data_IF_171656009374
#
_entry.id   IF_171656009374
#
_cell.length_a   1.000
_cell.length_b   1.000
_cell.length_c   1.000
_cell.angle_alpha   90.00
_cell.angle_beta   90.00
_cell.angle_gamma   90.00
#
_symmetry.space_group_name_H-M   'P 1'
#
loop_
_entity.id
_entity.type
_entity.pdbx_description
1 polymer ?
#
# COMPACT_ATOMS: atom_id res chain seq x y z
N UNK A 1 30.24 11.03 -9.05
CA UNK A 1 29.19 10.27 -8.65
C UNK A 1 28.59 10.59 -7.50
N UNK A 2 29.56 10.19 -6.13
CA UNK A 2 29.35 10.52 -5.04
C UNK A 2 27.98 11.91 -4.77
N UNK A 3 28.23 13.07 -5.57
CA UNK A 3 27.85 13.94 -5.32
C UNK A 3 26.43 13.74 -6.37
N UNK A 4 26.34 13.30 -7.19
CA UNK A 4 24.63 12.88 -7.79
C UNK A 4 24.21 12.04 -6.82
N UNK A 5 24.76 10.89 -6.14
CA UNK A 5 23.71 10.16 -5.29
C UNK A 5 23.26 10.58 -4.19
N UNK A 6 24.45 11.59 -3.53
CA UNK A 6 23.71 12.66 -2.36
C UNK A 6 22.69 13.69 -2.70
N UNK A 7 22.75 14.17 -4.41
CA UNK A 7 21.62 15.10 -4.35
C UNK A 7 20.63 14.06 -4.64
N UNK A 8 20.45 12.78 -5.22
CA UNK A 8 19.41 11.93 -5.25
C UNK A 8 19.34 11.53 -4.00
N UNK A 9 19.57 11.38 -3.39
CA UNK A 9 19.25 10.83 -1.60
C UNK A 9 18.58 12.51 -1.31
N UNK A 10 18.94 13.73 -1.52
CA UNK A 10 18.22 14.28 -0.46
C UNK A 10 16.75 14.98 -1.13
N UNK A 11 16.76 14.88 -2.75
CA UNK A 11 15.67 14.72 -3.29
C UNK A 11 14.86 13.90 -2.92
N UNK A 12 14.84 12.12 -3.24
CA UNK A 12 14.68 11.58 -2.28
C UNK A 12 13.73 11.63 -0.87
N UNK A 13 14.45 12.07 0.02
CA UNK A 13 14.29 12.27 1.30
C UNK A 13 12.72 13.46 1.23
N UNK A 14 13.34 14.92 0.38
CA UNK A 14 12.17 15.79 0.03
C UNK A 14 10.98 15.09 -0.69
N UNK A 15 11.02 14.04 -1.28
CA UNK A 15 9.89 13.63 -1.87
C UNK A 15 8.90 12.68 -0.83
N UNK A 16 9.75 11.39 -0.06
CA UNK A 16 9.58 11.03 0.94
C UNK A 16 8.69 11.68 1.67
N UNK A 17 8.89 12.89 2.60
CA UNK A 17 8.18 13.91 3.06
C UNK A 17 6.82 14.53 2.31
N UNK A 18 6.95 14.80 1.28
CA UNK A 18 5.57 14.99 0.67
C UNK A 18 5.11 13.96 0.35
N UNK A 19 5.22 13.25 0.31
CA UNK A 19 4.39 11.71 0.00
C UNK A 19 3.37 11.93 1.60
N UNK A 20 4.34 11.50 2.65
CA UNK A 20 3.04 11.38 3.79
C UNK A 20 2.52 13.12 4.18
N UNK A 21 2.72 13.83 3.49
CA UNK A 21 2.16 14.92 4.27
C UNK A 21 1.13 14.90 2.95
N UNK A 22 1.04 14.26 2.13
CA UNK A 22 -0.08 13.87 0.54
C UNK A 22 -1.20 13.02 1.64
N UNK A 23 -0.61 11.85 2.28
CA UNK A 23 -1.68 10.78 2.67
C UNK A 23 -2.34 11.83 4.17
N UNK A 24 -1.49 12.15 4.76
CA UNK A 24 -2.16 13.06 5.60
C UNK A 24 -3.31 13.82 4.97
N UNK A 25 -3.32 14.22 3.78
CA UNK A 25 -4.40 15.41 3.36
C UNK A 25 -5.90 13.82 2.62
N UNK A 26 -5.05 13.14 2.27
CA UNK A 26 -6.14 11.85 2.14
C UNK A 26 -6.73 11.54 3.26
N UNK A 27 -5.78 10.90 4.06
CA UNK A 27 -6.88 10.60 5.71
C UNK A 27 -7.94 11.90 6.32
N UNK A 28 -7.40 13.27 5.86
CA UNK A 28 -8.49 14.07 5.87
C UNK A 28 -9.47 13.83 5.30
N UNK A 29 -9.64 14.38 3.78
CA UNK A 29 -10.87 14.14 2.73
C UNK A 29 -11.51 12.87 3.59
N UNK A 30 -11.09 11.34 3.40
CA UNK A 30 -11.82 10.56 4.14
C UNK A 30 -12.77 10.40 5.26
N UNK A 31 -12.23 11.15 5.99
CA UNK A 31 -13.07 12.05 6.85
C UNK A 31 -13.82 12.33 6.88
N UNK A 32 -14.19 14.06 6.27
CA UNK A 32 -14.65 15.10 5.20
C UNK A 32 -15.50 14.11 4.92
N UNK A 33 -15.14 13.21 3.66
CA UNK A 33 -16.64 12.16 2.74
C UNK A 33 -17.49 11.46 4.27
N UNK A 34 -16.56 10.81 4.87
CA UNK A 34 -17.68 10.28 5.78
C UNK A 34 -18.73 11.25 6.28
N UNK A 35 -18.27 12.41 7.06
CA UNK A 35 -19.03 13.63 7.83
C UNK A 35 -20.18 13.82 6.78
N UNK A 36 -19.67 14.10 5.52
CA UNK A 36 -20.75 13.99 4.38
C UNK A 36 -22.03 13.07 3.97
N UNK A 37 -20.88 12.11 3.96
CA UNK A 37 -22.16 10.71 3.70
C UNK A 37 -22.98 10.65 5.16
N UNK A 38 -22.66 11.25 6.67
CA UNK A 38 -23.47 11.06 7.37
C UNK A 38 -24.67 12.55 7.63
N UNK A 39 -24.05 13.40 7.15
CA UNK A 39 -25.06 14.96 6.78
C UNK A 39 -26.22 14.53 5.74
N UNK A 40 -25.92 13.73 4.34
CA UNK A 40 -26.45 13.49 3.51
C UNK A 40 -27.61 12.37 4.05
N UNK A 41 -27.28 11.86 4.71
CA UNK A 41 -28.21 11.08 5.09
C UNK A 41 -29.23 11.56 6.53
N UNK A 42 -28.51 12.09 7.38
CA UNK A 42 -29.32 12.97 7.87
C UNK A 42 -30.54 14.00 6.87
N UNK A 43 -30.33 14.33 5.89
CA UNK A 43 -30.71 15.33 5.07
C UNK A 43 -31.37 14.55 4.26
N UNK A 44 -31.57 13.43 3.78
CA UNK A 44 -32.54 12.53 2.90
C UNK A 44 -33.74 12.39 3.91
N UNK A 45 -33.32 11.79 5.70
CA UNK A 45 -34.31 11.59 6.41
C UNK A 45 -35.29 12.92 6.41
N UNK A 46 -34.91 13.78 6.58
CA UNK A 46 -35.00 15.81 6.61
C UNK A 46 -36.44 15.67 5.39
N UNK A 47 -35.70 15.43 4.22
CA UNK A 47 -36.39 15.78 3.03
C UNK A 47 -37.67 14.58 2.80
N UNK A 48 -37.22 13.06 3.17
CA UNK A 48 -38.52 12.57 3.31
C UNK A 48 -39.38 12.63 4.01
N UNK A 49 -39.32 13.49 5.01
CA UNK A 49 -40.29 14.14 5.99
C UNK A 49 -40.94 15.34 5.67
N UNK A 50 -40.76 16.01 4.71
CA UNK A 50 -41.06 16.68 4.02
C UNK A 50 -42.11 16.73 2.92
N UNK A 51 -41.47 15.40 2.00
CA UNK A 51 -42.64 14.30 0.59
C UNK A 51 -43.74 13.78 1.33
N UNK A 52 -43.36 13.38 3.06
CA UNK A 52 -44.50 12.36 3.71
C UNK A 52 -46.21 13.32 3.54
N UNK A 53 -46.98 13.38 2.70
CA UNK A 53 -47.88 14.12 3.36
C UNK A 53 -48.39 14.25 4.42
N UNK A 54 -48.91 15.41 5.20
CA UNK A 54 -49.88 15.98 6.14
C UNK A 54 -50.59 15.07 6.61
N UNK A 55 -51.11 14.16 5.43
CA UNK A 55 -52.54 13.42 6.04
C UNK A 55 -51.79 11.66 6.29
N UNK A 56 -50.56 11.21 6.02
CA UNK A 56 -50.39 10.42 6.75
C UNK A 56 -49.65 9.98 7.87
N UNK A 57 -50.05 11.17 8.34
CA UNK A 57 -49.24 11.13 9.89
C UNK A 57 -50.14 11.41 10.98
N UNK A 58 -51.46 11.34 10.57
CA UNK A 58 -52.78 10.54 11.69
C UNK A 58 -52.76 9.50 12.28
N UNK A 59 -52.31 9.60 13.41
CA UNK A 59 -52.64 8.60 14.52
C UNK A 59 -53.46 7.96 14.39
N UNK A 60 -54.04 6.59 13.69
CA UNK A 60 -55.69 6.35 13.91
C UNK A 60 -56.43 6.20 13.05
N UNK A 61 -56.08 6.19 11.60
CA UNK A 61 -57.12 5.32 10.54
C UNK A 61 -55.98 4.14 9.68
N UNK A 62 -55.72 3.51 10.54
CA UNK A 62 -54.74 2.05 9.75
C UNK A 62 -55.16 0.65 10.84
N UNK A 63 -56.48 1.03 11.04
CA UNK A 63 -56.93 -0.51 11.28
C UNK A 63 -57.20 -1.58 10.42
N UNK A 64 -55.64 -1.72 9.73
CA UNK A 64 -55.34 -2.93 8.93
C UNK A 64 -56.10 -3.96 9.82
N UNK A 65 -57.04 -4.94 8.91
CA UNK A 65 -57.55 -5.91 9.41
C UNK A 65 -56.49 -6.97 9.50
N UNK A 66 -56.54 -8.02 11.22
CA UNK A 66 -56.04 -8.91 11.61
C UNK A 66 -55.90 -10.03 11.06
N UNK A 67 -56.40 -9.89 9.77
CA UNK A 67 -56.60 -11.19 9.41
C UNK A 67 -55.32 -11.34 8.03
N UNK A 68 -54.36 -10.40 7.69
CA UNK A 68 -53.23 -10.24 6.90
C UNK A 68 -52.33 -10.64 7.21
N UNK A 69 -51.75 -10.88 8.92
CA UNK A 69 -50.56 -10.68 9.88
C UNK A 69 -49.75 -11.99 9.57
N UNK A 70 -50.53 -13.25 9.32
CA UNK A 70 -50.03 -14.51 9.55
C UNK A 70 -48.72 -15.02 7.81
N UNK A 71 -49.27 -14.41 7.13
CA UNK A 71 -48.35 -14.50 6.10
C UNK A 71 -46.94 -13.31 5.59
N UNK A 72 -46.81 -12.91 6.70
CA UNK A 72 -45.42 -11.80 5.98
C UNK A 72 -44.03 -12.35 6.74
N UNK A 73 -44.60 -13.35 8.12
CA UNK A 73 -43.34 -13.67 9.15
C UNK A 73 -42.95 -14.88 8.34
N UNK A 74 -43.29 -15.44 7.39
CA UNK A 74 -42.40 -16.43 6.54
C UNK A 74 -41.22 -16.07 5.08
N UNK A 75 -41.51 -14.85 5.28
CA UNK A 75 -40.33 -14.05 3.45
C UNK A 75 -39.40 -13.68 3.70
N UNK A 76 -39.50 -12.76 5.48
CA UNK A 76 -38.13 -12.01 5.60
C UNK A 76 -36.62 -13.37 6.56
N UNK A 77 -37.50 -14.59 6.18
CA UNK A 77 -36.27 -15.40 7.02
C UNK A 77 -35.43 -16.16 5.89
N UNK A 78 -35.75 -15.82 4.88
CA UNK A 78 -34.75 -16.74 3.41
C UNK A 78 -33.53 -15.20 2.94
N UNK A 79 -33.94 -14.08 3.72
CA UNK A 79 -32.72 -13.15 2.77
C UNK A 79 -31.60 -12.86 3.81
N UNK A 80 -31.53 -13.72 5.10
CA UNK A 80 -31.09 -12.83 6.48
C UNK A 80 -30.10 -13.97 6.48
N UNK A 81 -29.79 -14.99 6.11
CA UNK A 81 -28.72 -15.99 6.07
C UNK A 81 -27.77 -16.53 4.70
N UNK A 82 -27.09 -15.09 4.62
CA UNK A 82 -25.65 -15.81 3.79
C UNK A 82 -24.59 -14.27 3.67
N UNK A 83 -24.46 -14.33 4.88
CA UNK A 83 -22.95 -13.40 4.89
C UNK A 83 -22.83 -13.60 6.50
N UNK A 84 -22.34 -14.99 6.55
CA UNK A 84 -21.45 -15.44 7.64
C UNK A 84 -21.97 -16.46 7.12
N UNK A 85 -20.05 -17.24 7.74
CA UNK A 85 -19.85 -18.38 6.40
C UNK A 85 -19.25 -18.44 5.52
N UNK A 86 -17.91 -18.08 5.10
CA UNK A 86 -16.72 -17.93 3.99
C UNK A 86 -15.73 -17.85 4.50
N UNK A 87 -15.23 -19.00 6.13
CA UNK A 87 -13.96 -18.45 6.14
C UNK A 87 -13.26 -20.23 6.41
N UNK A 88 -12.41 -20.26 5.88
CA UNK A 88 -11.53 -21.87 5.20
C UNK A 88 -12.21 -22.66 4.52
N UNK A 89 -11.56 -22.45 2.84
CA UNK A 89 -11.04 -23.48 2.26
C UNK A 89 -9.91 -23.07 1.30
N UNK A 90 -8.99 -23.90 1.56
CA UNK A 90 -7.55 -23.90 -0.01
C UNK A 90 -7.42 -23.93 -1.15
N UNK A 91 -6.70 -23.01 -1.81
CA UNK A 91 -6.58 -22.61 -3.33
C UNK A 91 -6.28 -24.05 -4.01
N UNK A 92 -7.65 -25.09 -4.78
CA UNK A 92 -6.72 -25.62 -6.11
C UNK A 92 -7.39 -25.20 -7.44
N UNK A 93 -6.34 -24.79 -8.36
CA UNK A 93 -5.79 -25.45 -9.44
C UNK A 93 -7.13 -24.98 -10.51
N UNK A 94 -6.41 -24.00 -11.36
CA UNK A 94 -6.92 -23.37 -12.99
C UNK A 94 -6.90 -23.89 -13.77
N UNK A 95 -7.80 -23.48 -14.74
CA UNK A 95 -6.89 -22.77 -15.84
C UNK A 95 -7.45 -21.77 -16.94
N UNK A 96 -6.71 -20.66 -17.28
CA UNK A 96 -6.68 -20.35 -18.96
C UNK A 96 -7.57 -19.64 -19.98
N UNK A 97 -7.43 -18.23 -20.71
CA UNK A 97 -6.79 -18.56 -21.81
C UNK A 97 -6.24 -16.75 -21.87
N UNK A 98 -5.02 -16.11 -21.85
CA UNK A 98 -4.54 -15.94 -23.46
C UNK A 98 -4.64 -14.44 -23.64
N UNK A 99 -3.79 -13.37 -23.89
CA UNK A 99 -2.98 -13.64 -24.77
C UNK A 99 -2.39 -12.04 -24.27
N UNK A 100 -0.54 -12.17 -24.23
CA UNK A 100 -0.06 -11.28 -23.38
C UNK A 100 0.39 -10.96 -22.28
N UNK A 101 1.62 -12.20 -21.91
CA UNK A 101 2.61 -11.78 -21.24
C UNK A 101 3.58 -13.14 -21.08
N UNK A 102 4.73 -13.38 -22.22
CA UNK A 102 5.69 -14.52 -21.72
C UNK A 102 7.05 -13.39 -21.92
N UNK A 103 7.23 -13.36 -20.73
CA UNK A 103 8.57 -13.35 -19.99
C UNK A 103 8.03 -12.79 -18.34
N UNK A 104 8.09 -13.77 -17.32
CA UNK A 104 8.25 -13.10 -16.17
C UNK A 104 8.24 -14.72 -14.72
N UNK A 105 8.33 -15.43 -15.40
CA UNK A 105 7.95 -16.48 -14.78
C UNK A 105 9.32 -17.63 -14.49
N UNK A 106 9.98 -17.80 -14.04
CA UNK A 106 11.38 -18.57 -13.85
C UNK A 106 12.36 -18.06 -12.84
N UNK A 107 12.16 -17.31 -11.61
CA UNK A 107 12.93 -16.64 -10.98
C UNK A 107 13.20 -17.64 -9.57
N UNK A 108 11.92 -18.34 -9.19
CA UNK A 108 12.19 -19.20 -8.22
C UNK A 108 12.63 -20.87 -8.37
N UNK A 109 12.49 -21.22 -9.45
CA UNK A 109 13.43 -22.17 -9.68
C UNK A 109 14.80 -22.06 -10.06
N UNK A 110 15.34 -21.16 -10.50
CA UNK A 110 16.44 -21.12 -10.46
C UNK A 110 17.78 -20.41 -9.41
N UNK A 111 17.06 -20.35 -7.88
CA UNK A 111 17.66 -20.08 -6.51
C UNK A 111 18.33 -21.29 -6.16
N UNK A 112 17.81 -22.41 -6.63
CA UNK A 112 18.38 -24.21 -5.90
C UNK A 112 18.92 -24.58 -6.34
N UNK A 113 19.40 -24.29 -8.18
CA UNK A 113 20.33 -24.55 -9.02
C UNK A 113 21.88 -23.88 -9.00
N UNK A 114 21.39 -22.61 -8.49
CA UNK A 114 22.73 -21.63 -7.86
C UNK A 114 23.61 -22.08 -7.05
N UNK A 115 23.24 -23.00 -5.96
CA UNK A 115 23.55 -23.19 -4.55
C UNK A 115 24.19 -24.88 -4.76
N UNK A 116 24.57 -25.41 -5.76
CA UNK A 116 24.97 -26.36 -5.30
C UNK A 116 26.30 -26.99 -4.65
N UNK A 117 25.32 -27.88 -3.10
CA UNK A 117 25.99 -28.62 -2.63
C UNK A 117 27.64 -28.66 -2.36
N UNK A 118 27.82 -28.15 -1.72
CA UNK A 118 29.33 -27.59 -1.18
C UNK A 118 29.34 -28.60 0.31
N UNK A 119 30.27 -29.57 0.02
CA UNK A 119 30.24 -30.21 1.10
C UNK A 119 30.98 -29.73 1.90
N UNK A 120 30.54 -30.01 3.15
CA UNK A 120 30.23 -29.96 4.68
C UNK A 120 31.39 -30.87 5.09
N UNK A 121 32.59 -30.84 4.72
CA UNK A 121 33.92 -31.56 5.47
C UNK A 121 34.07 -30.45 6.87
N UNK A 122 33.79 -31.16 8.14
CA UNK A 122 34.02 -30.91 9.05
C UNK A 122 35.75 -30.52 9.34
N UNK A 123 36.39 -29.14 9.29
CA UNK A 123 37.51 -28.97 9.52
C UNK A 123 38.05 -28.14 10.85
N UNK A 124 37.86 -28.83 11.51
CA UNK A 124 38.74 -27.91 13.11
C UNK A 124 38.79 -26.25 13.18
N UNK A 125 38.01 -25.79 13.83
CA UNK A 125 38.14 -23.94 14.64
C UNK A 125 39.28 -24.37 15.31
N UNK A 126 40.56 -24.59 14.38
CA UNK A 126 41.45 -23.55 15.11
C UNK A 126 42.15 -22.12 15.07
N UNK A 127 42.19 -21.88 16.43
CA UNK A 127 42.52 -20.18 16.97
C UNK A 127 42.67 -19.92 15.87
N UNK A 128 41.77 -18.85 14.44
CA UNK A 128 42.30 -18.26 13.91
C UNK A 128 42.43 -16.86 14.46
N UNK A 129 43.57 -16.46 15.53
CA UNK A 129 43.88 -14.88 15.44
C UNK A 129 43.52 -13.71 14.74
N UNK A 130 43.21 -12.64 15.04
CA UNK A 130 42.35 -11.55 13.65
C UNK A 130 43.72 -11.30 12.58
N UNK A 131 43.55 -11.35 11.73
CA UNK A 131 44.39 -10.90 10.39
C UNK A 131 44.74 -9.55 11.08
N UNK A 132 46.19 -9.68 11.50
CA UNK A 132 47.42 -8.34 11.54
C UNK A 132 47.33 -7.34 10.55
N UNK A 133 47.37 -6.17 10.63
CA UNK A 133 47.07 -5.38 9.50
C UNK A 133 48.56 -5.89 8.64
N UNK A 134 48.56 -6.43 6.97
CA UNK A 134 49.71 -6.34 6.72
C UNK A 134 50.50 -5.14 6.04
N UNK A 135 51.34 -4.95 6.93
CA UNK A 135 52.18 -3.79 6.41
C UNK A 135 52.69 -4.04 5.20
N UNK A 136 52.38 -2.53 4.39
CA UNK A 136 52.73 -3.02 2.74
C UNK A 136 54.42 -2.85 2.83
N UNK A 137 55.41 -3.74 2.24
CA UNK A 137 56.34 -4.08 1.90
C UNK A 137 56.65 -2.31 1.31
N UNK A 138 58.07 -1.71 2.03
CA UNK A 138 58.52 -0.27 1.71
C UNK A 138 59.02 -0.15 0.51
N UNK A 139 58.60 0.30 -0.85
CA UNK A 139 59.23 -0.20 -1.75
C UNK A 139 60.20 1.15 -2.13
N UNK A 140 61.38 0.70 -2.30
CA UNK A 140 62.99 2.02 -2.74
C UNK A 140 63.01 1.87 -4.23
N UNK A 141 62.62 3.07 -4.78
CA UNK A 141 62.92 2.87 -6.19
C UNK A 141 62.45 4.59 -6.74
N UNK A 142 63.01 4.58 -7.92
CA UNK A 142 62.44 6.28 -8.78
C UNK A 142 60.94 5.97 -8.90
N UNK A 143 60.27 4.92 -8.99
CA UNK A 143 58.93 4.91 -8.72
C UNK A 143 58.04 4.32 -7.35
N UNK A 144 58.99 5.05 -6.53
CA UNK A 144 58.08 4.66 -5.21
C UNK A 144 57.56 5.38 -5.23
N UNK A 145 57.46 7.28 -5.43
CA UNK A 145 56.43 7.72 -5.30
C UNK A 145 55.35 7.49 -6.21
N UNK A 146 55.26 7.79 -6.85
CA UNK A 146 54.51 6.92 -7.93
C UNK A 146 53.18 5.72 -7.35
N UNK A 147 53.96 4.86 -7.21
CA UNK A 147 53.46 3.76 -6.28
C UNK A 147 52.82 4.01 -4.73
N UNK A 148 52.84 5.12 -3.82
CA UNK A 148 52.88 5.59 -2.97
C UNK A 148 51.25 6.70 -3.49
N UNK A 149 51.46 7.15 -4.35
CA UNK A 149 50.17 7.81 -5.04
C UNK A 149 49.05 7.27 -5.41
N UNK A 150 49.56 6.11 -6.13
CA UNK A 150 48.39 4.77 -6.74
C UNK A 150 47.70 4.19 -5.38
N UNK A 151 48.48 4.23 -4.37
CA UNK A 151 47.85 3.32 -3.11
C UNK A 151 46.78 3.93 -2.83
N UNK A 152 47.12 5.41 -2.25
CA UNK A 152 46.47 6.74 -1.92
C UNK A 152 45.11 6.61 -2.84
N UNK A 153 45.54 6.47 -4.07
CA UNK A 153 44.22 6.99 -4.97
C UNK A 153 43.52 5.65 -4.66
N UNK A 154 44.07 4.40 -4.57
CA UNK A 154 43.13 3.37 -4.57
C UNK A 154 42.36 3.41 -3.43
N UNK A 155 42.76 3.80 -2.31
CA UNK A 155 42.28 4.17 -0.95
C UNK A 155 40.91 4.82 -0.90
N UNK A 156 41.50 6.38 -1.57
CA UNK A 156 40.89 7.03 -1.84
C UNK A 156 38.83 6.56 -2.58
N UNK A 157 39.38 5.92 -3.99
CA UNK A 157 38.04 5.30 -4.15
C UNK A 157 37.61 4.11 -3.75
N UNK A 158 38.06 3.13 -2.56
CA UNK A 158 37.84 2.26 -1.78
C UNK A 158 37.10 2.93 -0.96
N UNK A 159 36.93 4.17 -0.13
CA UNK A 159 36.11 4.92 0.72
C UNK A 159 34.81 5.65 0.04
N UNK A 160 35.62 5.97 -1.31
CA UNK A 160 34.57 6.87 -2.26
C UNK A 160 33.06 5.49 -2.36
N UNK A 161 33.85 4.35 -3.03
CA UNK A 161 32.72 2.91 -3.33
C UNK A 161 31.62 2.52 -1.87
N UNK A 162 32.63 2.65 -1.01
CA UNK A 162 32.10 2.06 0.80
C UNK A 162 31.05 3.36 1.20
N UNK A 163 31.70 4.64 0.74
CA UNK A 163 30.31 5.89 1.21
C UNK A 163 29.44 5.66 -0.09
N UNK A 164 29.37 5.25 -1.25
CA UNK A 164 28.38 5.19 -1.81
C UNK A 164 27.17 3.79 -1.61
N UNK A 165 27.95 2.93 -1.26
CA UNK A 165 27.42 1.36 -0.71
C UNK A 165 26.45 1.88 -0.12
N UNK A 166 26.69 2.92 1.10
CA UNK A 166 25.87 3.71 2.60
C UNK A 166 24.90 4.17 1.70
N UNK A 167 24.97 5.03 1.27
CA UNK A 167 24.04 6.17 0.49
C UNK A 167 23.32 5.30 -0.80
N UNK A 168 23.59 4.09 -1.64
CA UNK A 168 22.73 3.28 -2.27
C UNK A 168 21.46 2.65 -0.97
N UNK A 169 22.02 1.97 0.25
CA UNK A 169 21.37 1.41 0.82
C UNK A 169 20.15 2.22 1.50
N UNK A 170 20.57 3.36 1.58
CA UNK A 170 19.57 4.36 2.86
C UNK A 170 18.47 4.82 1.47
N UNK A 171 19.37 4.68 0.22
CA UNK A 171 17.92 5.42 -0.91
C UNK A 171 17.32 4.11 -1.19
N UNK A 172 17.61 2.75 -0.68
CA UNK A 172 16.61 1.27 -1.05
C UNK A 172 15.82 1.88 0.22
N UNK A 173 16.64 2.22 1.47
CA UNK A 173 15.19 2.32 2.59
C UNK A 173 13.86 2.84 2.27
N UNK A 174 14.92 4.28 1.54
CA UNK A 174 13.52 5.67 1.52
C UNK A 174 12.69 4.98 -0.03
N UNK A 175 12.88 4.35 -0.63
CA UNK A 175 12.25 3.45 -2.39
C UNK A 175 11.27 2.92 -1.61
N UNK A 176 11.59 2.00 -0.71
CA UNK A 176 10.77 0.72 -0.27
C UNK A 176 9.58 1.83 0.70
N UNK A 177 10.25 2.81 1.56
CA UNK A 177 9.57 3.15 2.75
C UNK A 177 8.24 4.49 1.58
N UNK A 178 8.43 4.52 0.43
CA UNK A 178 7.90 5.33 -0.93
C UNK A 178 6.90 4.70 -1.46
N UNK A 179 7.45 2.85 -1.57
CA UNK A 179 6.55 2.13 -1.78
C UNK A 179 4.93 2.09 -1.28
N UNK A 180 5.45 1.67 0.40
CA UNK A 180 4.67 1.37 1.69
C UNK A 180 3.38 2.74 1.20
N UNK A 181 3.80 3.90 1.14
CA UNK A 181 3.18 4.99 1.35
C UNK A 181 2.24 5.02 0.13
N UNK A 182 2.96 4.81 -1.27
CA UNK A 182 2.11 4.83 -2.36
C UNK A 182 0.76 3.94 -1.85
N UNK A 183 0.99 2.52 -1.91
CA UNK A 183 0.39 1.23 -1.52
C UNK A 183 -0.99 1.93 -0.93
N UNK A 184 -0.28 2.52 0.60
CA UNK A 184 -1.25 3.14 1.45
C UNK A 184 -2.33 4.27 0.87
N UNK A 185 -2.17 5.03 0.18
CA UNK A 185 -2.73 5.89 -0.68
C UNK A 185 -3.54 5.85 -1.74
N UNK A 186 -3.31 4.53 -2.28
CA UNK A 186 -3.84 4.11 -3.22
C UNK A 186 -5.16 3.15 -3.09
N UNK A 187 -5.04 2.44 -1.80
CA UNK A 187 -6.09 2.44 -0.55
C UNK A 187 -7.07 3.17 -0.65
N UNK A 188 -6.29 4.39 0.26
CA UNK A 188 -6.91 5.91 0.63
C UNK A 188 -7.83 6.02 -0.77
N UNK A 189 -7.30 6.13 -1.33
CA UNK A 189 -7.89 6.85 -2.73
C UNK A 189 -9.50 5.93 -3.17
N UNK A 190 -8.94 4.88 -3.42
CA UNK A 190 -10.09 3.43 -3.80
C UNK A 190 -11.19 3.67 -2.58
N UNK A 191 -11.05 3.98 -1.61
CA UNK A 191 -11.89 4.14 -0.56
C UNK A 191 -12.92 5.58 -0.61
N UNK A 192 -12.17 6.76 -1.18
CA UNK A 192 -12.88 8.12 -1.32
C UNK A 192 -13.53 7.87 -2.74
N UNK A 193 -13.23 7.15 -3.71
CA UNK A 193 -13.82 6.97 -4.71
C UNK A 193 -15.22 6.77 -4.81
N UNK A 194 -14.93 5.38 -4.46
CA UNK A 194 -16.16 4.81 -4.10
C UNK A 194 -17.22 5.35 -2.83
N UNK A 195 -16.61 6.42 -2.13
CA UNK A 195 -17.33 6.51 -1.27
C UNK A 195 -17.98 8.34 -1.93
N UNK A 196 -17.11 8.98 -2.64
CA UNK A 196 -17.54 10.37 -3.21
C UNK A 196 -18.99 9.35 -4.37
N UNK A 197 -18.70 8.27 -4.68
CA UNK A 197 -19.85 8.11 -6.05
C UNK A 197 -21.19 7.72 -5.13
N UNK A 198 -21.11 7.17 -3.83
CA UNK A 198 -22.73 7.16 -3.13
C UNK A 198 -22.93 7.96 -2.71
N UNK A 199 -21.87 8.94 -2.34
CA UNK A 199 -22.53 10.28 -2.05
C UNK A 199 -23.10 11.12 -2.96
N UNK A 200 -22.83 10.66 -4.19
CA UNK A 200 -23.06 12.37 -5.22
C UNK A 200 -24.33 11.53 -5.86
N UNK A 201 -24.90 9.92 -6.00
CA UNK A 201 -26.16 9.57 -6.18
C UNK A 201 -26.73 9.77 -4.92
N UNK A 202 -26.77 9.23 -4.06
CA UNK A 202 -28.02 10.38 -2.75
C UNK A 202 -28.04 11.30 -3.02
N UNK A 203 -27.43 12.66 -2.85
CA UNK A 203 -27.43 13.75 -3.51
C UNK A 203 -28.26 14.14 -4.27
N UNK A 204 -27.52 13.76 -5.79
CA UNK A 204 -28.65 13.27 -7.12
C UNK A 204 -30.31 12.92 -7.05
N UNK A 205 -30.07 12.14 -5.84
CA UNK A 205 -31.63 11.55 -5.78
C UNK A 205 -32.64 12.81 -4.64
N UNK A 206 -31.58 13.26 -3.74
CA UNK A 206 -32.22 14.28 -2.77
C UNK A 206 -32.34 15.19 -3.81
N UNK A 207 -31.66 16.04 -4.23
CA UNK A 207 -32.23 16.50 -5.02
C UNK A 207 -33.51 16.75 -6.37
N UNK A 208 -33.72 15.35 -6.95
CA UNK A 208 -34.63 15.36 -7.53
C UNK A 208 -35.93 15.06 -6.79
N UNK A 209 -35.93 14.55 -5.35
CA UNK A 209 -36.97 14.59 -4.26
C UNK A 209 -37.37 15.82 -4.06
N UNK A 210 -36.50 16.65 -3.88
CA UNK A 210 -36.57 18.01 -3.28
C UNK A 210 -37.76 19.08 -4.61
N UNK A 211 -37.00 18.87 -6.00
CA UNK A 211 -37.83 19.42 -7.20
C UNK A 211 -39.32 18.88 -7.30
N UNK A 212 -39.63 18.06 -6.64
CA UNK A 212 -40.96 17.63 -6.40
C UNK A 212 -41.80 18.31 -5.67
N UNK A 213 -41.18 18.73 -4.88
CA UNK A 213 -41.61 19.88 -3.38
C UNK A 213 -41.94 20.63 -3.35
N UNK A 214 -41.16 21.84 -4.17
CA UNK A 214 -41.22 22.96 -4.80
C UNK A 214 -41.76 23.29 -6.24
#
# INVERSE_FOLDING_TARGET
MLKMTEETRQVAVATAEQLENQTGQLEKMDKDMNDIQVLVERSEKTVDKMIRPWYARVPGRGKLSKKDKEDKTKKNRKQKGSIEEIVDEEPKEQPTTSELTEAGENVEEMRDDLLGDMPSDGGGIRDQKPPRPRAKPRRTGPNAELLDELDKAEEEQENQLSEMGSMLRDLKGIASGMNQELEKQEGLIDGLDQSADATTERIELNNTKLKRII
#
